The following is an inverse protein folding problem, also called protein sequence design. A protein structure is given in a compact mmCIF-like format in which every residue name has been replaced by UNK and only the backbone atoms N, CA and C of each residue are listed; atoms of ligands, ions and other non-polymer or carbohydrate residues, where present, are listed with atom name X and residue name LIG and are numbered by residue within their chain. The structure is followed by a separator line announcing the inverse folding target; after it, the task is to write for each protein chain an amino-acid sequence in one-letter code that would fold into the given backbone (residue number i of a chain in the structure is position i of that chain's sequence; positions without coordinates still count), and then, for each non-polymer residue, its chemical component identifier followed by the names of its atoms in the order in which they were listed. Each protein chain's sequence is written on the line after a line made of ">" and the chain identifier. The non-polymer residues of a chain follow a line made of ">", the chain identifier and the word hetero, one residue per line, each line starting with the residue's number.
data_IF_473416813899
#
_entry.id   IF_473416813899
#
_cell.length_a   1.000
_cell.length_b   1.000
_cell.length_c   1.000
_cell.angle_alpha   90.00
_cell.angle_beta   90.00
_cell.angle_gamma   90.00
#
_symmetry.space_group_name_H-M   'P 1'
#
loop_
_entity.id
_entity.type
_entity.pdbx_description
1 polymer ?
#
# COMPACT_ATOMS: atom_id res chain seq x y z
N UNK A 1 -15.50 32.50 5.31
CA UNK A 1 -15.32 31.30 4.62
C UNK A 1 -16.52 30.74 4.05
N UNK A 2 -16.41 29.67 3.00
CA UNK A 2 -17.15 28.94 2.24
C UNK A 2 -17.69 27.92 3.08
N UNK A 3 -19.23 28.23 2.88
CA UNK A 3 -19.88 27.37 3.79
C UNK A 3 -20.22 25.90 3.43
N UNK A 4 -19.57 25.37 2.09
CA UNK A 4 -19.61 24.19 1.55
C UNK A 4 -18.03 23.89 1.51
N UNK A 5 -17.45 22.38 1.46
CA UNK A 5 -16.39 22.23 0.86
C UNK A 5 -17.44 21.18 -0.41
N UNK A 6 -15.32 22.01 -1.33
CA UNK A 6 -15.61 21.38 -2.79
C UNK A 6 -14.54 20.22 -2.80
N UNK A 7 -14.69 19.65 -3.74
CA UNK A 7 -13.28 18.95 -4.55
C UNK A 7 -13.42 19.06 -5.40
N UNK A 8 -12.08 19.62 -5.56
CA UNK A 8 -11.58 19.96 -7.25
C UNK A 8 -10.62 18.62 -7.91
N UNK A 9 -11.07 17.94 -9.21
CA UNK A 9 -10.68 16.85 -9.52
C UNK A 9 -10.54 16.73 -11.08
N UNK A 10 -9.34 16.25 -11.85
CA UNK A 10 -9.62 16.04 -13.27
C UNK A 10 -10.50 14.90 -13.30
N UNK A 11 -11.10 15.62 -14.92
CA UNK A 11 -12.35 14.41 -15.48
C UNK A 11 -11.52 13.85 -16.50
N UNK A 12 -11.55 12.29 -16.50
CA UNK A 12 -11.48 11.34 -17.48
C UNK A 12 -12.52 11.27 -18.62
N UNK A 13 -12.54 11.57 -19.78
CA UNK A 13 -13.86 11.33 -20.41
C UNK A 13 -13.71 10.65 -21.62
N UNK A 14 -12.14 10.54 -22.04
CA UNK A 14 -11.43 9.67 -23.37
C UNK A 14 -12.65 8.68 -23.09
N UNK A 15 -13.03 7.92 -24.16
CA UNK A 15 -13.48 7.03 -24.73
C UNK A 15 -12.79 6.04 -25.27
N UNK A 16 -11.41 6.21 -25.33
CA UNK A 16 -10.40 5.13 -25.67
C UNK A 16 -9.23 4.24 -24.50
N UNK A 17 -10.14 5.28 -23.33
CA UNK A 17 -9.79 4.56 -21.81
C UNK A 17 -10.81 4.15 -21.08
N UNK A 18 -10.30 3.04 -20.77
CA UNK A 18 -11.79 2.19 -19.15
C UNK A 18 -10.27 1.75 -18.32
N UNK A 19 -11.23 1.30 -17.15
CA UNK A 19 -10.30 0.91 -16.10
C UNK A 19 -10.00 -0.38 -16.56
N UNK A 20 -8.63 -0.70 -16.06
CA UNK A 20 -8.02 -1.74 -16.09
C UNK A 20 -8.79 -3.58 -15.63
N UNK A 21 -9.60 -2.87 -14.60
CA UNK A 21 -10.62 -4.12 -13.83
C UNK A 21 -11.56 -4.52 -14.98
N UNK A 22 -12.00 -3.59 -15.78
CA UNK A 22 -12.92 -4.02 -16.55
C UNK A 22 -12.56 -5.11 -17.55
N UNK A 23 -11.29 -5.37 -18.22
CA UNK A 23 -10.87 -6.10 -19.02
C UNK A 23 -9.54 -7.23 -18.38
N UNK A 24 -9.36 -6.84 -16.87
CA UNK A 24 -7.98 -7.45 -16.60
C UNK A 24 -8.58 -9.33 -16.93
N UNK A 25 -9.57 -9.55 -16.69
CA UNK A 25 -9.84 -11.04 -16.17
C UNK A 25 -9.84 -11.73 -17.83
N UNK A 26 -10.40 -11.20 -18.85
CA UNK A 26 -10.10 -11.76 -21.05
C UNK A 26 -9.15 -11.15 -20.83
N UNK A 27 -8.64 -10.38 -20.58
CA UNK A 27 -6.67 -10.21 -21.64
C UNK A 27 -5.36 -9.84 -20.63
N UNK A 28 -5.87 -10.46 -19.06
CA UNK A 28 -4.42 -10.66 -18.36
C UNK A 28 -3.67 -12.03 -18.39
N UNK A 29 -4.00 -12.74 -20.11
CA UNK A 29 -3.12 -14.06 -20.38
C UNK A 29 -2.28 -13.43 -21.70
N UNK A 30 -3.02 -12.32 -22.40
CA UNK A 30 -2.25 -11.72 -23.64
C UNK A 30 -0.76 -10.99 -23.52
N UNK A 31 -0.26 -11.25 -24.01
CA UNK A 31 1.66 -11.12 -23.73
C UNK A 31 1.89 -9.69 -23.86
N UNK A 32 1.50 -9.41 -24.92
CA UNK A 32 1.91 -8.30 -25.45
C UNK A 32 1.01 -6.75 -24.81
N UNK A 33 -0.25 -7.33 -24.15
CA UNK A 33 -0.86 -6.31 -23.23
C UNK A 33 -0.03 -5.98 -22.03
N UNK A 34 -0.06 -7.54 -21.48
CA UNK A 34 1.16 -7.39 -20.53
C UNK A 34 2.10 -6.77 -20.44
N UNK A 35 2.61 -6.99 -21.08
CA UNK A 35 4.22 -6.55 -21.45
C UNK A 35 4.13 -4.49 -21.66
N UNK A 36 2.93 -4.45 -22.02
CA UNK A 36 2.92 -2.91 -21.89
C UNK A 36 2.55 -2.43 -20.62
N UNK A 37 1.65 -3.13 -19.81
CA UNK A 37 0.96 -2.69 -18.77
C UNK A 37 2.20 -2.64 -17.96
N UNK A 38 3.54 -3.94 -17.64
CA UNK A 38 4.38 -4.11 -16.93
C UNK A 38 5.31 -2.66 -17.21
N UNK A 39 5.55 -2.54 -18.32
CA UNK A 39 6.02 -1.03 -18.61
C UNK A 39 5.68 0.12 -18.48
N UNK A 40 3.98 0.09 -17.95
CA UNK A 40 4.04 1.73 -17.98
C UNK A 40 3.89 1.59 -16.04
N UNK A 41 3.78 0.39 -15.52
CA UNK A 41 3.87 0.08 -14.03
C UNK A 41 5.34 0.49 -13.38
N UNK A 42 6.69 -0.32 -13.94
CA UNK A 42 7.90 0.05 -13.50
C UNK A 42 7.94 1.30 -13.85
N UNK A 43 8.05 2.57 -14.98
CA UNK A 43 8.29 3.36 -15.04
C UNK A 43 7.22 3.98 -13.91
N UNK A 44 6.17 4.26 -14.01
CA UNK A 44 5.23 5.03 -12.29
C UNK A 44 5.79 4.50 -11.02
N UNK A 45 6.45 3.59 -10.89
CA UNK A 45 6.88 3.00 -9.78
C UNK A 45 7.96 3.51 -9.71
N UNK A 46 8.85 3.27 -10.72
CA UNK A 46 10.93 3.87 -10.76
C UNK A 46 10.78 5.42 -10.90
N UNK A 47 9.46 6.38 -11.28
CA UNK A 47 9.54 7.78 -11.13
C UNK A 47 8.93 8.26 -9.63
N UNK A 48 8.08 7.39 -9.44
CA UNK A 48 7.62 8.38 -7.86
C UNK A 48 9.06 7.54 -7.00
N UNK A 49 10.09 6.60 -7.10
CA UNK A 49 10.93 5.80 -6.24
C UNK A 49 12.13 6.65 -6.27
N UNK A 50 12.20 7.37 -7.71
CA UNK A 50 13.41 8.46 -7.85
C UNK A 50 14.22 9.19 -7.13
N UNK A 51 13.51 9.64 -6.08
CA UNK A 51 14.10 10.76 -4.77
C UNK A 51 13.56 9.70 -3.55
N UNK A 52 14.95 9.68 -3.16
CA UNK A 52 14.62 8.89 -1.59
C UNK A 52 14.12 10.26 -0.69
N UNK A 53 13.26 9.80 0.44
CA UNK A 53 12.88 10.73 1.10
C UNK A 53 13.62 10.64 2.11
N UNK A 54 13.52 11.60 3.12
CA UNK A 54 14.35 11.41 4.64
C UNK A 54 13.53 10.94 5.62
N UNK A 55 12.48 10.59 5.45
CA UNK A 55 11.55 9.43 6.64
C UNK A 55 10.37 8.55 6.17
N UNK A 56 10.09 8.14 6.55
CA UNK A 56 8.56 7.57 6.52
C UNK A 56 7.49 8.39 6.95
N UNK A 57 6.38 8.65 5.91
CA UNK A 57 5.53 9.67 6.20
C UNK A 57 5.00 9.74 4.52
N UNK A 58 4.01 10.41 5.09
CA UNK A 58 3.07 11.25 4.29
C UNK A 58 3.27 12.50 4.03
N UNK A 59 3.14 13.11 2.92
CA UNK A 59 3.07 14.48 2.19
C UNK A 59 1.87 15.07 3.05
N UNK A 60 1.70 16.57 3.37
CA UNK A 60 0.51 16.86 3.73
C UNK A 60 1.13 18.60 3.13
N UNK A 61 0.13 19.54 2.57
CA UNK A 61 -0.12 21.14 2.50
C UNK A 61 0.07 21.61 3.93
N UNK A 62 1.08 22.57 3.95
CA UNK A 62 0.88 23.62 5.35
C UNK A 62 -0.40 24.72 4.50
N UNK A 63 -0.55 25.44 5.41
CA UNK A 63 -1.03 26.36 5.73
C UNK A 63 -1.13 27.64 4.72
N UNK A 64 0.70 27.72 3.85
CA UNK A 64 0.72 28.44 2.93
C UNK A 64 1.23 27.70 1.78
N UNK A 65 0.52 26.92 1.50
CA UNK A 65 0.38 25.69 0.14
C UNK A 65 1.61 25.20 -0.11
N UNK A 66 2.78 24.82 0.90
CA UNK A 66 3.76 24.65 0.84
C UNK A 66 4.15 22.97 1.45
N UNK A 67 4.16 21.58 0.53
CA UNK A 67 4.34 20.61 0.43
C UNK A 67 5.25 20.30 1.80
N UNK A 68 4.68 19.68 2.59
CA UNK A 68 5.53 18.84 3.68
C UNK A 68 5.18 17.62 4.08
N UNK A 69 6.43 16.70 4.66
CA UNK A 69 6.53 15.51 5.10
C UNK A 69 6.24 15.42 6.45
N UNK A 70 5.23 15.59 6.85
CA UNK A 70 4.90 15.32 8.10
C UNK A 70 3.87 15.08 8.40
N UNK A 71 3.18 14.23 7.77
CA UNK A 71 2.21 13.03 8.06
C UNK A 71 2.40 11.75 8.47
N UNK A 72 2.23 10.99 9.59
CA UNK A 72 2.11 9.64 9.76
C UNK A 72 2.06 9.03 8.38
N UNK A 73 2.72 7.92 8.06
CA UNK A 73 2.55 6.82 6.79
C UNK A 73 1.48 6.70 6.85
N UNK A 74 -0.12 7.19 6.00
CA UNK A 74 -1.03 6.91 5.84
C UNK A 74 -1.33 5.99 4.24
N UNK A 75 -1.50 4.76 5.18
CA UNK A 75 -1.83 3.44 4.13
C UNK A 75 -3.23 3.52 4.76
N UNK A 76 -3.95 2.91 3.59
CA UNK A 76 -5.41 2.80 3.31
C UNK A 76 -5.85 1.43 4.84
N UNK A 77 -5.07 0.73 5.20
CA UNK A 77 -5.00 -0.14 6.41
C UNK A 77 -4.85 0.75 7.76
N UNK A 78 -4.50 1.27 8.32
CA UNK A 78 -4.85 2.52 9.09
C UNK A 78 -5.95 3.51 9.33
N UNK A 79 -6.56 3.59 8.15
CA UNK A 79 -7.68 4.29 7.88
C UNK A 79 -9.03 3.59 8.20
N UNK A 80 -9.02 2.59 7.64
CA UNK A 80 -9.57 0.65 7.79
C UNK A 80 -9.51 0.89 9.19
N UNK A 81 -8.63 0.86 10.08
CA UNK A 81 -8.89 0.25 11.43
C UNK A 81 -9.43 1.64 12.58
N UNK A 82 -9.17 2.99 11.71
CA UNK A 82 -10.07 3.92 12.29
C UNK A 82 -11.11 4.41 12.15
N UNK A 83 -11.58 3.95 10.97
CA UNK A 83 -12.77 3.75 10.57
C UNK A 83 -13.78 2.93 11.61
N UNK A 84 -13.28 1.67 11.37
CA UNK A 84 -13.86 0.57 12.34
C UNK A 84 -13.66 0.98 13.89
N UNK A 85 -13.39 2.59 14.46
CA UNK A 85 -13.16 2.84 15.78
C UNK A 85 -12.04 1.83 16.62
N UNK A 86 -11.10 1.77 16.03
CA UNK A 86 -9.93 0.76 16.79
C UNK A 86 -8.76 1.59 17.05
N UNK A 87 -8.33 1.92 17.98
CA UNK A 87 -7.20 3.17 18.04
C UNK A 87 -5.75 2.63 17.66
N UNK A 88 -5.44 3.10 16.51
CA UNK A 88 -4.11 3.25 16.04
C UNK A 88 -2.77 3.29 17.08
N UNK A 89 -2.86 4.37 17.56
CA UNK A 89 -1.89 5.00 18.41
C UNK A 89 -0.82 5.09 17.83
N UNK A 90 -0.87 5.70 16.37
CA UNK A 90 0.10 6.30 15.92
C UNK A 90 -0.59 8.18 15.58
N UNK A 91 0.53 8.70 16.19
CA UNK A 91 0.09 10.38 16.12
C UNK A 91 0.32 10.53 14.42
N UNK A 92 -0.87 11.32 14.58
CA UNK A 92 -1.00 12.03 12.74
C UNK A 92 0.55 13.00 12.46
N UNK A 93 1.00 13.38 13.22
CA UNK A 93 2.21 13.70 13.01
C UNK A 93 3.58 13.07 13.20
N UNK A 94 3.85 11.88 13.06
CA UNK A 94 4.64 10.60 14.07
C UNK A 94 5.09 10.33 12.08
N UNK A 95 6.72 10.84 12.15
CA UNK A 95 7.30 10.28 10.88
C UNK A 95 8.18 9.70 11.10
N UNK A 96 8.84 9.01 10.57
CA UNK A 96 9.82 7.68 10.98
C UNK A 96 11.16 7.77 10.66
N UNK A 97 12.32 8.02 11.22
CA UNK A 97 13.48 7.87 10.69
C UNK A 97 14.21 6.65 10.60
N UNK A 98 13.76 5.42 10.94
CA UNK A 98 14.23 4.00 11.16
C UNK A 98 12.84 3.11 10.70
N UNK A 99 12.82 2.15 10.13
CA UNK A 99 12.08 1.27 9.61
C UNK A 99 11.42 0.46 11.12
N UNK A 100 12.16 0.07 12.06
CA UNK A 100 12.21 -0.64 13.02
C UNK A 100 10.84 0.00 14.02
N UNK A 101 10.93 1.35 14.39
CA UNK A 101 9.56 1.83 14.65
C UNK A 101 8.40 1.86 13.61
N UNK A 102 8.37 2.07 12.80
CA UNK A 102 7.47 1.73 11.54
C UNK A 102 6.65 0.52 11.69
N UNK A 103 7.44 -0.75 11.50
CA UNK A 103 6.73 -2.30 11.51
C UNK A 103 6.70 -2.23 13.36
N UNK A 104 7.11 -1.93 14.27
CA UNK A 104 6.62 -2.42 15.56
C UNK A 104 5.10 -1.51 15.89
N UNK A 105 4.90 -0.43 15.28
CA UNK A 105 3.79 0.56 15.46
C UNK A 105 2.71 0.00 14.47
N UNK A 106 3.30 -0.94 13.14
CA UNK A 106 1.72 -1.84 12.22
C UNK A 106 1.43 -2.97 13.32
N UNK A 107 2.72 -3.53 13.54
CA UNK A 107 2.41 -4.90 15.18
C UNK A 107 0.98 -4.12 15.98
N UNK A 108 1.53 -3.02 16.81
CA UNK A 108 0.89 -2.78 17.55
C UNK A 108 -0.73 -2.24 17.27
N UNK A 109 -1.08 -2.33 15.83
CA UNK A 109 -2.35 -1.91 15.45
C UNK A 109 -3.08 -2.93 15.22
N UNK A 110 -2.58 -4.59 15.06
CA UNK A 110 -2.83 -5.86 15.06
C UNK A 110 -3.37 -5.78 16.20
N UNK A 111 -2.24 -5.45 17.64
CA UNK A 111 -2.44 -6.04 18.79
C UNK A 111 -3.86 -4.93 19.15
N UNK A 112 -4.31 -3.94 18.72
CA UNK A 112 -5.35 -2.99 19.02
C UNK A 112 -6.51 -3.42 18.51
N UNK A 113 -6.22 -3.42 17.22
CA UNK A 113 -7.40 -4.73 16.71
C UNK A 113 -7.90 -6.13 17.24
N UNK A 114 -7.45 -6.73 17.96
CA UNK A 114 -7.18 -8.15 19.15
C UNK A 114 -8.19 -7.32 19.91
N UNK A 115 -7.75 -6.57 20.31
CA UNK A 115 -8.88 -5.83 21.84
C UNK A 115 -9.97 -4.76 21.52
N UNK A 116 -10.20 -4.47 20.37
CA UNK A 116 -10.87 -3.60 20.02
C UNK A 116 -12.18 -3.74 18.94
N UNK A 117 -11.80 -4.69 18.38
CA UNK A 117 -12.24 -4.98 16.95
C UNK A 117 -13.74 -6.44 17.83
N UNK A 118 -14.74 -6.27 18.11
CA UNK A 118 -15.95 -7.09 18.66
C UNK A 118 -15.98 -8.76 18.26
N UNK A 119 -15.48 -8.92 16.83
CA UNK A 119 -15.28 -10.09 16.13
C UNK A 119 -14.12 -10.46 15.48
N UNK A 120 -12.70 -10.04 16.46
CA UNK A 120 -11.59 -10.53 16.35
C UNK A 120 -11.08 -11.61 16.46
N UNK A 121 -11.96 -12.68 17.19
CA UNK A 121 -11.34 -13.66 17.74
C UNK A 121 -12.58 -14.73 17.16
N UNK A 122 -12.41 -15.97 16.96
CA UNK A 122 -13.56 -16.68 16.65
C UNK A 122 -14.05 -17.59 18.60
N UNK A 123 -12.49 -18.34 18.45
CA UNK A 123 -12.56 -18.93 19.54
C UNK A 123 -11.37 -18.37 20.77
N UNK A 124 -11.28 -19.43 21.94
CA UNK A 124 -9.97 -18.92 22.84
C UNK A 124 -8.33 -19.77 21.73
N UNK A 125 -8.61 -20.79 21.04
CA UNK A 125 -7.32 -21.02 20.24
C UNK A 125 -7.06 -20.52 19.39
N UNK A 126 -8.09 -19.76 18.60
CA UNK A 126 -8.15 -18.57 17.39
C UNK A 126 -7.47 -17.72 17.92
N UNK A 127 -8.00 -17.14 19.29
CA UNK A 127 -7.27 -15.82 20.14
C UNK A 127 -5.84 -16.21 20.27
N UNK A 128 -5.81 -17.00 21.27
CA UNK A 128 -4.07 -17.94 21.49
C UNK A 128 -3.35 -17.76 20.51
N UNK A 129 -3.60 -18.41 19.19
CA UNK A 129 -2.99 -18.36 18.04
C UNK A 129 -2.09 -16.82 17.90
N UNK A 130 -3.40 -16.21 17.46
CA UNK A 130 -2.74 -15.02 16.92
C UNK A 130 -2.12 -13.83 18.10
N UNK A 131 -2.56 -13.84 19.16
CA UNK A 131 -0.99 -13.34 20.04
C UNK A 131 0.01 -13.97 20.50
N UNK A 132 0.05 -15.29 19.69
CA UNK A 132 1.03 -16.31 19.68
C UNK A 132 1.91 -15.59 18.60
N UNK A 133 0.94 -15.82 17.59
CA UNK A 133 1.64 -14.92 16.04
C UNK A 133 2.34 -13.67 15.96
N UNK A 134 1.44 -12.56 16.82
CA UNK A 134 1.84 -11.23 16.60
C UNK A 134 3.49 -11.24 17.66
N UNK A 135 3.12 -11.65 18.56
CA UNK A 135 4.52 -12.09 19.57
C UNK A 135 5.88 -12.15 19.02
N UNK A 136 5.45 -13.24 18.42
CA UNK A 136 6.52 -13.71 17.24
C UNK A 136 6.96 -12.99 16.38
N UNK A 137 6.18 -12.40 15.87
CA UNK A 137 6.26 -11.52 14.52
C UNK A 137 7.00 -10.13 15.23
N UNK A 138 7.16 -9.72 16.68
CA UNK A 138 7.56 -9.10 17.05
C UNK A 138 9.31 -9.50 17.47
N UNK A 139 8.94 -10.33 17.98
CA UNK A 139 10.53 -10.92 18.52
C UNK A 139 11.46 -11.47 17.17
N UNK A 140 10.86 -11.54 16.13
CA UNK A 140 11.36 -11.84 14.90
C UNK A 140 11.90 -10.91 14.01
N UNK A 141 11.38 -9.78 14.23
CA UNK A 141 11.34 -8.37 13.57
C UNK A 141 12.77 -8.18 12.90
N UNK A 142 13.86 -8.45 13.69
CA UNK A 142 15.30 -8.35 13.25
C UNK A 142 15.78 -8.79 11.76
N UNK A 143 15.24 -10.27 12.43
CA UNK A 143 15.78 -10.93 11.42
C UNK A 143 15.01 -11.07 9.80
N UNK A 144 14.00 -10.30 9.56
CA UNK A 144 13.14 -10.25 8.76
C UNK A 144 13.35 -8.66 8.25
N UNK A 145 14.17 -7.97 9.05
CA UNK A 145 14.48 -6.12 8.69
C UNK A 145 16.14 -6.20 7.83
N UNK A 146 15.93 -5.76 6.85
CA UNK A 146 17.37 -5.12 6.85
C UNK A 146 17.82 -3.87 7.23
N UNK A 147 19.58 -4.93 8.04
CA UNK A 147 19.88 -3.45 9.22
C UNK A 147 20.60 -2.41 7.78
N UNK A 148 21.16 -2.70 6.79
CA UNK A 148 21.66 -1.94 6.00
C UNK A 148 20.30 -0.94 5.57
N UNK A 149 19.08 -1.39 5.34
CA UNK A 149 18.16 -0.03 4.57
C UNK A 149 17.27 0.20 5.90
N UNK A 150 17.75 -0.03 7.45
CA UNK A 150 17.09 0.98 8.56
C UNK A 150 16.84 2.23 8.57
N UNK A 151 17.99 2.54 8.14
CA UNK A 151 17.38 4.14 8.32
C UNK A 151 17.19 4.79 6.74
N UNK A 152 17.02 3.99 5.91
CA UNK A 152 16.63 4.46 4.56
C UNK A 152 17.32 3.80 3.57
N UNK A 153 17.04 3.77 1.98
CA UNK A 153 16.43 4.69 1.57
C UNK A 153 14.89 4.37 2.03
N UNK A 154 13.94 5.70 1.89
CA UNK A 154 12.68 5.57 1.53
C UNK A 154 12.20 6.10 0.63
N UNK A 155 11.12 5.26 0.26
CA UNK A 155 10.67 5.41 -1.12
C UNK A 155 9.20 6.13 -1.46
N UNK A 156 8.80 6.67 -2.29
CA UNK A 156 7.74 7.22 -2.19
C UNK A 156 6.92 6.14 -3.06
N UNK A 157 5.76 6.00 -2.94
CA UNK A 157 4.97 4.95 -3.56
C UNK A 157 3.72 5.07 -3.51
N UNK A 158 2.49 4.44 -4.45
CA UNK A 158 1.23 4.56 -3.92
C UNK A 158 1.21 2.82 -3.76
N UNK A 159 0.53 2.91 -2.41
CA UNK A 159 0.33 1.52 -1.38
C UNK A 159 -1.16 1.11 -1.88
N UNK A 160 -2.37 1.88 -2.81
CA UNK A 160 -3.28 0.99 -2.98
C UNK A 160 -3.19 1.11 -4.24
N UNK A 161 -2.34 0.65 -5.46
CA UNK A 161 -2.43 0.62 -6.73
C UNK A 161 -3.31 -0.81 -7.03
N UNK A 162 -4.29 -0.47 -7.41
CA UNK A 162 -5.08 -1.80 -7.84
C UNK A 162 -5.50 -1.44 -9.13
N UNK A 163 -6.17 -2.75 -10.03
CA UNK A 163 -7.11 -2.59 -11.30
C UNK A 163 -7.99 -1.63 -11.36
N UNK A 164 -8.81 -1.71 -10.38
CA UNK A 164 -9.71 -0.26 -10.72
C UNK A 164 -9.10 1.14 -10.54
N UNK A 165 -7.82 1.79 -9.90
CA UNK A 165 -7.14 2.35 -9.83
C UNK A 165 -6.57 3.14 -11.03
N UNK A 166 -6.25 2.06 -12.20
CA UNK A 166 -5.73 2.60 -13.11
C UNK A 166 -6.48 2.29 -14.61
N UNK A 167 -6.55 3.40 -15.23
CA UNK A 167 -7.01 3.49 -16.53
C UNK A 167 -5.70 3.39 -17.78
N UNK A 168 -6.42 2.19 -18.49
CA UNK A 168 -5.41 1.97 -19.99
C UNK A 168 -6.23 2.18 -21.07
N UNK A 169 -5.49 2.16 -21.97
CA UNK A 169 -5.96 2.21 -23.62
C UNK A 169 -6.22 0.67 -23.94
N UNK A 170 -6.58 0.15 -25.41
CA UNK A 170 -7.03 -0.88 -25.42
C UNK A 170 -5.87 -2.12 -25.75
N UNK A 171 -4.56 -1.21 -25.49
CA UNK A 171 -3.58 -1.84 -25.32
C UNK A 171 -2.88 -2.28 -24.27
N UNK A 172 -3.37 -1.57 -23.40
CA UNK A 172 -2.95 -1.77 -21.67
C UNK A 172 -1.61 -1.05 -21.40
N UNK A 173 -1.77 0.21 -22.15
CA UNK A 173 -1.15 1.25 -22.21
C UNK A 173 -1.35 2.19 -20.94
N UNK A 174 -0.99 2.12 -19.55
CA UNK A 174 -1.12 2.91 -18.81
C UNK A 174 -1.60 4.66 -18.94
N UNK A 175 -2.71 4.77 -18.60
CA UNK A 175 -3.07 6.49 -19.33
C UNK A 175 -3.44 7.49 -18.22
N UNK A 176 -4.00 6.81 -17.02
CA UNK A 176 -4.21 7.93 -15.77
C UNK A 176 -4.00 6.63 -14.51
N UNK A 177 -3.70 7.02 -13.23
CA UNK A 177 -3.80 6.40 -12.13
C UNK A 177 -4.56 7.37 -11.23
N UNK A 178 -5.88 7.05 -10.60
CA UNK A 178 -6.46 7.76 -9.34
C UNK A 178 -5.96 7.23 -8.16
N UNK A 179 -7.03 7.87 -7.34
CA UNK A 179 -7.17 7.59 -5.80
C UNK A 179 -5.27 7.28 -5.39
N UNK A 180 -5.05 8.68 -5.47
CA UNK A 180 -3.76 8.51 -4.90
C UNK A 180 -3.77 9.12 -3.45
N UNK A 181 -4.52 8.67 -2.42
CA UNK A 181 -4.98 9.75 -1.41
C UNK A 181 -3.82 8.69 -0.28
N UNK A 182 -3.36 7.59 -0.55
CA UNK A 182 -2.63 6.65 0.27
C UNK A 182 -1.10 5.95 -0.05
N UNK A 183 -0.77 6.99 -0.76
CA UNK A 183 0.70 7.55 -0.60
C UNK A 183 1.60 7.96 -0.08
N UNK A 184 2.86 6.70 -0.06
CA UNK A 184 3.44 7.62 1.27
C UNK A 184 5.17 6.84 1.02
N UNK A 185 5.83 7.51 1.98
CA UNK A 185 6.92 7.36 1.76
C UNK A 185 7.29 6.17 2.76
N UNK A 186 8.27 4.84 2.20
CA UNK A 186 8.25 3.70 2.97
C UNK A 186 9.81 3.12 2.91
N UNK A 187 10.40 2.21 3.70
CA UNK A 187 11.31 1.43 3.83
C UNK A 187 11.35 0.80 2.52
N UNK A 188 12.55 0.94 1.83
CA UNK A 188 12.88 0.40 0.14
C UNK A 188 12.88 -1.74 0.13
N UNK A 189 13.05 -1.72 1.46
CA UNK A 189 12.42 -3.52 1.47
C UNK A 189 12.18 -3.95 1.19
N UNK A 190 10.31 -2.81 1.16
CA UNK A 190 9.09 -2.97 1.18
C UNK A 190 8.69 -3.07 -0.39
N UNK A 191 9.20 -2.51 -0.83
CA UNK A 191 9.20 -2.21 -2.75
C UNK A 191 8.81 -3.23 -3.39
N UNK A 192 7.97 -3.63 -3.75
CA UNK A 192 7.71 -4.75 -4.62
C UNK A 192 6.37 -4.32 -5.40
N UNK A 193 6.64 -5.43 -6.83
CA UNK A 193 5.31 -5.23 -7.87
C UNK A 193 3.97 -5.75 -6.87
N UNK A 194 2.84 -5.07 -7.52
CA UNK A 194 1.52 -5.30 -6.78
C UNK A 194 1.44 -6.69 -7.01
N UNK A 195 0.72 -7.39 -5.83
CA UNK A 195 0.63 -8.62 -6.00
C UNK A 195 -0.27 -9.62 -6.85
N UNK A 196 -1.62 -8.42 -7.03
CA UNK A 196 -2.57 -8.83 -8.40
C UNK A 196 -1.85 -9.28 -9.65
N UNK A 197 -0.61 -8.53 -9.78
CA UNK A 197 -0.48 -9.55 -11.19
C UNK A 197 -0.15 -10.44 -11.65
N UNK A 198 -0.02 -11.48 -10.27
CA UNK A 198 -0.25 -12.55 -10.20
C UNK A 198 -1.55 -13.35 -11.35
N UNK A 199 -2.44 -12.37 -10.58
CA UNK A 199 -4.12 -13.15 -10.99
C UNK A 199 -4.90 -13.79 -9.78
N UNK A 200 -3.95 -13.76 -8.74
CA UNK A 200 -4.02 -14.62 -7.89
C UNK A 200 -4.53 -13.41 -6.48
N UNK A 201 -5.24 -14.12 -5.23
CA UNK A 201 -5.45 -13.17 -3.93
C UNK A 201 -4.13 -14.34 -3.30
N UNK A 202 -4.10 -13.51 -2.16
CA UNK A 202 -2.75 -13.48 -1.37
C UNK A 202 -3.04 -15.13 -0.83
N UNK A 203 -4.25 -15.57 -0.28
CA UNK A 203 -4.30 -16.97 0.09
C UNK A 203 -4.26 -18.06 -1.06
N UNK A 204 -4.98 -17.61 -2.02
CA UNK A 204 -4.64 -18.63 -3.28
C UNK A 204 -3.24 -18.81 -3.34
N UNK A 205 -1.90 -18.11 -3.31
CA UNK A 205 -0.44 -18.00 -3.41
C UNK A 205 0.25 -19.67 -3.10
N UNK A 206 -0.70 -20.77 -2.86
CA UNK A 206 0.22 -22.04 -2.04
C UNK A 206 0.15 -22.91 -3.05
N UNK A 207 1.14 -23.85 -2.66
CA UNK A 207 1.14 -25.27 -3.43
C UNK A 207 2.00 -25.52 -4.88
N UNK A 208 0.65 -25.74 -6.19
CA UNK A 208 1.10 -25.83 -7.56
C UNK A 208 1.35 -24.24 -7.56
N UNK A 209 0.66 -23.20 -7.13
CA UNK A 209 0.57 -22.02 -7.86
C UNK A 209 1.65 -21.05 -7.25
N UNK A 210 2.89 -21.62 -6.39
CA UNK A 210 3.60 -20.96 -6.20
C UNK A 210 4.96 -21.69 -7.54
N UNK A 211 4.80 -22.82 -7.99
CA UNK A 211 5.30 -23.24 -8.96
C UNK A 211 5.48 -22.03 -10.41
N UNK A 212 4.63 -21.66 -10.14
CA UNK A 212 4.12 -20.51 -11.68
C UNK A 212 5.34 -19.29 -11.69
N UNK A 213 6.08 -19.10 -10.56
CA UNK A 213 6.95 -18.69 -9.94
C UNK A 213 8.14 -19.07 -9.19
N UNK A 214 8.82 -20.27 -9.92
CA UNK A 214 9.80 -21.04 -9.77
C UNK A 214 10.93 -20.46 -10.68
N UNK A 215 11.04 -20.04 -12.18
CA UNK A 215 11.64 -19.93 -12.95
C UNK A 215 11.86 -18.23 -12.74
#
# INVERSE_FOLDING_TARGET
>A
MLESGYLVMDYIGDSDVQMLSETWDEHRHQRDKRMNLFKGLSRIMLSLSRVPLPRIGSWTLDSNGALRLSNRPLTLRLHQLENGGIPTNISRSLTYSAADGYYLDLLSCHDSRIRNQPNSISDADDGRAQMARLTMMKALLPYFSNREYREGPFLYRFTDLHPSNIFVNSQWNVKFVIDLEWACSLPAETFRPPYWLTGRSVDDLIGEHLEDFRE
#
